data_IF_637686505914
#
_entry.id   IF_637686505914
#
_cell.length_a   1.000
_cell.length_b   1.000
_cell.length_c   1.000
_cell.angle_alpha   90.00
_cell.angle_beta   90.00
_cell.angle_gamma   90.00
#
_symmetry.space_group_name_H-M   'P 1'
#
loop_
_entity.id
_entity.type
_entity.pdbx_description
1 polymer ?
#
# COMPACT_ATOMS: atom_id res chain seq x y z
N UNK A 1 14.52 25.82 -9.81
CA UNK A 1 14.22 24.75 -10.11
C UNK A 1 13.61 25.08 -11.71
N UNK A 2 13.69 24.60 -12.59
CA UNK A 2 12.78 24.69 -14.19
C UNK A 2 12.94 23.01 -14.58
N UNK A 3 11.46 22.76 -14.74
CA UNK A 3 10.97 21.37 -14.84
C UNK A 3 10.05 21.78 -16.37
N UNK A 4 9.53 21.04 -17.02
CA UNK A 4 8.73 20.67 -18.20
C UNK A 4 7.63 20.89 -18.41
N UNK A 5 7.28 20.06 -17.31
CA UNK A 5 5.67 19.90 -16.53
C UNK A 5 5.46 19.34 -15.29
N UNK A 6 4.36 19.26 -14.49
CA UNK A 6 4.11 18.87 -13.56
C UNK A 6 3.75 17.16 -13.17
N UNK A 7 3.51 16.80 -14.76
CA UNK A 7 3.42 15.10 -14.73
C UNK A 7 4.92 14.49 -14.51
N UNK A 8 6.01 15.17 -15.01
CA UNK A 8 6.99 14.60 -14.71
C UNK A 8 7.90 14.76 -13.57
N UNK A 9 7.39 16.15 -12.98
CA UNK A 9 8.22 16.04 -11.60
C UNK A 9 7.73 14.82 -10.35
N UNK A 10 6.15 14.64 -10.44
CA UNK A 10 5.07 13.88 -9.37
C UNK A 10 4.50 13.15 -10.12
N UNK A 11 4.58 11.50 -9.33
CA UNK A 11 3.59 10.79 -9.61
C UNK A 11 2.54 10.76 -9.26
N UNK A 12 2.33 11.16 -8.29
CA UNK A 12 0.45 12.34 -7.73
C UNK A 12 0.45 13.29 -7.25
N UNK A 13 -0.60 13.95 -7.86
CA UNK A 13 -0.71 15.19 -7.06
C UNK A 13 -1.05 15.55 -5.64
N UNK A 14 -0.54 14.62 -4.84
CA UNK A 14 0.02 14.91 -3.36
C UNK A 14 1.22 14.87 -3.26
N UNK A 15 1.67 14.26 -4.15
CA UNK A 15 3.12 14.60 -4.32
C UNK A 15 3.49 15.43 -4.44
N UNK A 16 3.12 16.08 -5.46
CA UNK A 16 3.29 17.25 -6.02
C UNK A 16 3.46 18.72 -5.36
N UNK A 17 1.82 18.90 -4.77
CA UNK A 17 1.72 19.45 -3.62
C UNK A 17 2.81 19.35 -2.37
N UNK A 18 3.67 18.30 -1.95
CA UNK A 18 4.51 18.15 -1.05
C UNK A 18 5.63 18.26 -1.15
N UNK A 19 5.92 18.37 -2.74
CA UNK A 19 7.21 18.64 -2.89
C UNK A 19 7.53 20.13 -3.21
N UNK A 20 6.72 20.47 -3.90
CA UNK A 20 6.59 21.92 -4.33
C UNK A 20 6.51 22.66 -2.67
N UNK A 21 5.42 22.53 -1.85
CA UNK A 21 5.73 23.16 -0.51
C UNK A 21 6.83 23.13 0.31
N UNK A 22 7.64 22.27 0.04
CA UNK A 22 8.91 22.21 0.63
C UNK A 22 10.04 22.73 0.24
N UNK A 23 9.98 22.64 -1.01
CA UNK A 23 11.12 23.24 -1.88
C UNK A 23 10.91 25.50 -1.97
N UNK A 24 9.50 25.01 -1.49
CA UNK A 24 8.66 27.00 -1.95
C UNK A 24 9.93 27.51 -0.20
N UNK A 25 9.47 26.44 0.83
CA UNK A 25 10.18 26.84 2.31
C UNK A 25 11.51 26.82 2.43
N UNK A 26 12.11 26.18 1.48
CA UNK A 26 13.04 25.94 1.57
C UNK A 26 13.98 27.55 0.53
N UNK A 27 12.96 28.39 0.07
CA UNK A 27 13.78 29.57 -0.65
C UNK A 27 13.92 29.40 -2.10
N UNK A 28 13.39 27.86 -2.39
CA UNK A 28 13.47 27.72 -4.04
C UNK A 28 12.72 27.62 -4.64
N UNK A 29 12.39 28.44 -5.88
CA UNK A 29 11.31 28.86 -6.73
C UNK A 29 11.55 27.51 -7.69
N UNK A 30 10.75 27.35 -8.09
CA UNK A 30 10.18 25.98 -9.05
C UNK A 30 9.42 26.49 -9.88
N UNK A 31 9.92 26.43 -11.23
CA UNK A 31 9.00 27.11 -12.75
C UNK A 31 8.47 25.52 -13.46
N UNK A 32 7.31 25.59 -13.75
CA UNK A 32 6.13 24.43 -14.64
C UNK A 32 6.67 25.35 -16.30
N UNK A 33 7.27 24.60 -17.26
CA UNK A 33 7.43 25.77 -18.61
C UNK A 33 5.87 25.15 -19.24
N UNK A 34 5.37 23.81 -19.29
CA UNK A 34 4.33 23.99 -19.82
C UNK A 34 2.71 24.33 -19.12
N UNK A 35 2.94 24.03 -18.13
CA UNK A 35 1.65 24.97 -17.21
C UNK A 35 1.68 26.43 -17.10
N UNK A 36 3.29 26.68 -17.58
CA UNK A 36 3.29 28.58 -17.30
C UNK A 36 3.17 28.88 -15.93
N UNK A 37 3.55 28.17 -14.97
CA UNK A 37 3.60 28.35 -13.87
C UNK A 37 4.90 28.38 -12.77
N UNK A 38 4.75 29.56 -11.81
CA UNK A 38 6.24 29.46 -11.11
C UNK A 38 5.79 29.43 -9.48
N UNK A 39 6.61 28.73 -8.54
CA UNK A 39 5.88 28.54 -6.91
C UNK A 39 7.39 29.49 -6.52
N UNK A 40 7.10 30.36 -5.55
CA UNK A 40 8.33 30.79 -5.09
C UNK A 40 7.85 31.16 -3.67
N UNK A 41 9.23 31.27 -3.02
CA UNK A 41 9.43 32.19 -1.54
C UNK A 41 8.11 33.48 -1.42
N UNK A 42 8.57 34.04 -2.14
CA UNK A 42 7.39 35.30 -2.44
C UNK A 42 6.12 35.08 -3.51
N UNK A 43 5.70 33.90 -2.93
CA UNK A 43 4.33 33.67 -3.42
C UNK A 43 3.24 34.88 -2.92
N UNK A 44 2.59 34.84 -4.70
CA UNK A 44 1.67 35.74 -4.88
C UNK A 44 -0.01 35.20 -3.66
N UNK A 45 -0.95 35.98 -3.52
CA UNK A 45 -1.97 35.65 -2.94
C UNK A 45 -2.75 34.13 -3.95
N UNK A 46 -2.61 34.40 -5.22
CA UNK A 46 -2.94 33.46 -6.31
C UNK A 46 -2.35 32.23 -6.44
N UNK A 47 -0.89 32.46 -6.28
CA UNK A 47 0.33 30.90 -6.49
C UNK A 47 -0.09 30.34 -4.93
N UNK A 48 -0.56 30.65 -3.94
CA UNK A 48 -0.86 30.09 -2.75
C UNK A 48 -2.38 29.34 -2.60
N UNK A 49 -3.12 29.74 -3.30
CA UNK A 49 -5.03 29.06 -3.45
C UNK A 49 -4.54 28.48 -4.73
N UNK A 50 -4.03 28.69 -5.96
CA UNK A 50 -3.73 27.65 -7.11
C UNK A 50 -3.03 25.86 -6.06
N UNK A 51 -2.03 26.42 -5.43
CA UNK A 51 -1.29 25.22 -4.51
C UNK A 51 -2.22 24.43 -3.53
N UNK A 52 -3.18 25.25 -2.88
CA UNK A 52 -4.46 24.73 -1.96
C UNK A 52 -5.71 24.43 -2.73
N UNK A 53 -6.16 25.15 -3.69
CA UNK A 53 -6.89 24.07 -5.17
C UNK A 53 -6.24 22.72 -5.55
N UNK A 54 -5.04 22.52 -6.27
CA UNK A 54 -4.21 21.58 -6.31
C UNK A 54 -4.59 20.33 -5.23
N UNK A 55 -4.60 20.99 -4.13
CA UNK A 55 -3.81 19.66 -2.70
C UNK A 55 -5.83 19.73 -2.94
N UNK A 56 -6.64 20.25 -2.61
CA UNK A 56 -7.92 19.86 -2.49
C UNK A 56 -8.56 18.74 -3.49
N UNK A 57 -8.06 18.85 -4.56
CA UNK A 57 -8.55 18.16 -6.05
C UNK A 57 -7.80 16.33 -5.50
N UNK A 58 -6.53 16.69 -5.29
CA UNK A 58 -5.92 15.50 -4.74
C UNK A 58 -6.19 14.50 -4.16
N UNK A 59 -6.78 15.39 -2.89
CA UNK A 59 -8.07 14.67 -1.91
C UNK A 59 -9.45 13.82 -2.48
N UNK A 60 -9.64 14.82 -3.38
CA UNK A 60 -11.00 14.43 -3.82
C UNK A 60 -10.88 13.60 -4.60
N UNK A 61 -9.94 13.29 -6.08
CA UNK A 61 -10.01 12.07 -6.63
C UNK A 61 -9.57 10.82 -5.57
N UNK A 62 -8.66 11.11 -4.13
CA UNK A 62 -8.63 10.17 -3.58
C UNK A 62 -9.52 9.72 -2.81
N UNK A 63 -10.28 10.16 -2.63
CA UNK A 63 -11.63 9.87 -1.72
C UNK A 63 -12.67 9.55 -3.00
N UNK A 64 -12.73 9.73 -3.97
CA UNK A 64 -13.48 9.17 -5.02
C UNK A 64 -13.27 7.81 -5.32
N UNK A 65 -11.42 7.55 -5.34
CA UNK A 65 -11.03 5.95 -5.48
C UNK A 65 -11.56 4.90 -4.70
N UNK A 66 -10.86 5.59 -3.42
CA UNK A 66 -11.74 5.01 -2.08
C UNK A 66 -13.39 4.19 -2.03
N UNK A 67 -14.40 5.06 -2.60
CA UNK A 67 -15.08 5.24 -2.98
C UNK A 67 -15.68 3.67 -4.12
N UNK A 68 -15.24 4.12 -4.69
CA UNK A 68 -15.42 2.67 -6.09
C UNK A 68 -14.74 1.15 -5.38
N UNK A 69 -13.46 1.60 -4.78
CA UNK A 69 -12.93 0.59 -4.28
C UNK A 69 -14.05 -0.20 -3.44
N UNK A 70 -14.26 0.56 -2.56
CA UNK A 70 -15.51 -0.38 -1.16
C UNK A 70 -16.42 -0.90 -1.96
N UNK A 71 -17.14 -0.14 -3.49
CA UNK A 71 -18.34 -0.69 -4.05
C UNK A 71 -17.48 -1.68 -4.57
N UNK A 72 -16.95 -1.79 -5.16
CA UNK A 72 -15.90 -3.26 -5.68
C UNK A 72 -15.59 -4.20 -4.67
N UNK A 73 -15.31 -4.15 -3.35
CA UNK A 73 -15.03 -4.84 -2.20
C UNK A 73 -16.67 -5.40 -1.77
N UNK A 74 -17.73 -4.42 -1.68
CA UNK A 74 -19.05 -4.76 -1.44
C UNK A 74 -19.32 -5.91 -2.40
N UNK A 75 -19.16 -5.67 -3.58
CA UNK A 75 -19.73 -7.04 -4.94
C UNK A 75 -18.90 -7.88 -4.59
N UNK A 76 -18.25 -7.83 -4.61
CA UNK A 76 -16.67 -9.16 -4.27
C UNK A 76 -17.41 -9.94 -3.49
N UNK A 77 -17.01 -9.29 -2.01
CA UNK A 77 -17.73 -9.92 -0.78
C UNK A 77 -19.00 -10.38 -0.81
N UNK A 78 -20.14 -9.85 -1.31
CA UNK A 78 -21.18 -10.10 -2.05
C UNK A 78 -21.45 -11.61 -2.75
N UNK A 79 -20.22 -11.76 -3.87
CA UNK A 79 -19.94 -12.80 -5.05
C UNK A 79 -19.45 -13.78 -3.79
N UNK A 80 -19.02 -14.01 -2.96
CA UNK A 80 -18.12 -15.23 -2.07
C UNK A 80 -16.67 -15.24 -2.35
N UNK A 81 -16.03 -14.00 -3.36
CA UNK A 81 -14.70 -14.32 -4.28
C UNK A 81 -13.77 -14.03 -2.58
N UNK A 82 -13.93 -13.51 -1.61
CA UNK A 82 -12.90 -13.53 -0.65
C UNK A 82 -12.93 -14.89 -0.14
N UNK A 83 -11.85 -15.85 0.05
CA UNK A 83 -11.73 -16.91 0.78
C UNK A 83 -10.26 -16.77 1.95
N UNK A 84 -10.01 -15.61 2.00
CA UNK A 84 -9.10 -15.43 2.84
C UNK A 84 -7.89 -15.75 2.74
N UNK A 85 -6.60 -16.02 3.48
CA UNK A 85 -5.56 -16.51 3.64
C UNK A 85 -5.65 -17.91 2.67
N UNK A 86 -4.67 -18.24 1.74
CA UNK A 86 -4.60 -19.16 1.13
C UNK A 86 -3.64 -20.29 2.46
N UNK A 87 -4.19 -21.50 2.46
CA UNK A 87 -3.49 -22.42 3.71
C UNK A 87 -2.43 -22.74 3.17
N UNK A 88 -1.03 -23.04 2.70
CA UNK A 88 0.25 -23.25 2.37
C UNK A 88 -0.17 -25.53 2.56
N UNK A 89 -0.61 -25.91 3.70
CA UNK A 89 -0.80 -26.80 3.42
C UNK A 89 -2.39 -26.98 3.31
N UNK A 90 -2.64 -28.22 2.81
CA UNK A 90 -4.31 -28.68 2.43
C UNK A 90 -4.82 -29.48 4.03
N UNK A 91 -5.81 -30.10 3.95
CA UNK A 91 -6.10 -30.37 5.50
C UNK A 91 -5.84 -31.69 5.94
N UNK A 92 -5.66 -32.93 4.40
CA UNK A 92 -4.82 -34.07 5.19
C UNK A 92 -3.26 -33.56 5.65
N UNK A 93 -2.15 -32.68 4.65
CA UNK A 93 -1.48 -32.49 5.26
C UNK A 93 -1.26 -31.84 6.53
N UNK A 94 -2.05 -30.88 7.16
CA UNK A 94 -1.95 -30.21 8.22
C UNK A 94 -2.59 -31.23 9.13
N UNK A 95 -3.24 -32.45 9.30
CA UNK A 95 -3.39 -33.84 9.52
C UNK A 95 -2.70 -34.37 10.04
N UNK A 96 -1.55 -34.91 8.98
CA UNK A 96 -0.37 -35.71 8.99
C UNK A 96 0.71 -35.02 9.64
N UNK A 97 0.85 -33.26 9.76
CA UNK A 97 1.64 -32.60 10.71
C UNK A 97 1.55 -32.83 12.13
N UNK A 98 0.25 -32.83 12.67
CA UNK A 98 -0.32 -33.06 13.83
C UNK A 98 -0.03 -34.53 14.50
N UNK A 99 -0.01 -35.61 13.42
CA UNK A 99 0.09 -37.04 13.88
C UNK A 99 1.41 -36.74 14.05
N UNK A 100 2.36 -36.56 12.92
CA UNK A 100 3.55 -37.00 12.90
C UNK A 100 4.47 -36.23 14.66
N UNK A 101 4.17 -35.17 14.70
CA UNK A 101 4.15 -34.47 16.05
C UNK A 101 3.98 -35.06 16.93
N UNK A 102 2.32 -35.98 17.47
CA UNK A 102 2.36 -36.56 18.45
C UNK A 102 3.19 -37.46 18.26
N UNK A 103 3.01 -38.48 17.59
CA UNK A 103 4.37 -39.43 17.01
C UNK A 103 5.65 -39.40 17.38
N UNK A 104 6.31 -38.13 17.82
CA UNK A 104 7.43 -37.81 18.11
C UNK A 104 8.47 -38.00 16.63
N UNK A 105 7.83 -38.10 15.68
CA UNK A 105 8.63 -38.51 14.51
C UNK A 105 9.67 -37.39 13.97
N UNK A 106 9.49 -36.24 14.98
CA UNK A 106 10.69 -35.30 14.37
C UNK A 106 10.61 -34.53 16.01
N UNK A 107 12.16 -34.22 16.08
CA UNK A 107 12.93 -33.75 17.15
C UNK A 107 12.81 -32.41 17.48
N UNK A 108 12.21 -31.21 16.43
CA UNK A 108 11.84 -30.63 16.93
C UNK A 108 10.91 -29.67 16.05
N UNK A 109 10.43 -28.69 16.25
CA UNK A 109 9.13 -27.89 15.56
C UNK A 109 10.02 -27.52 14.64
N UNK A 110 11.06 -26.97 14.20
CA UNK A 110 12.09 -26.88 12.55
C UNK A 110 12.28 -27.81 12.12
N UNK A 111 12.48 -29.00 12.45
CA UNK A 111 12.70 -29.81 11.82
C UNK A 111 11.20 -30.70 11.30
N UNK A 112 10.49 -30.69 11.85
CA UNK A 112 9.06 -30.55 11.37
C UNK A 112 8.35 -29.63 10.08
N UNK A 113 8.47 -28.73 10.23
CA UNK A 113 9.04 -27.07 9.23
C UNK A 113 9.57 -27.33 8.14
N UNK A 114 10.92 -27.71 8.60
CA UNK A 114 11.41 -28.10 7.08
C UNK A 114 10.77 -28.93 6.23
N UNK A 115 10.39 -30.40 7.06
CA UNK A 115 9.62 -31.62 6.53
C UNK A 115 8.47 -31.43 5.42
N UNK A 116 7.43 -30.59 6.16
CA UNK A 116 6.33 -29.85 5.26
C UNK A 116 6.51 -28.84 4.51
N UNK A 117 7.72 -28.11 4.69
CA UNK A 117 7.87 -26.94 3.38
C UNK A 117 7.39 -25.66 4.08
N UNK A 118 6.89 -25.38 5.26
CA UNK A 118 6.43 -23.86 5.89
C UNK A 118 7.66 -23.60 7.35
N UNK A 119 6.59 -22.51 7.18
CA UNK A 119 7.81 -21.80 8.41
C UNK A 119 7.73 -22.07 10.03
N UNK A 120 8.92 -22.49 10.76
CA UNK A 120 8.13 -22.29 12.33
C UNK A 120 7.36 -21.85 12.82
N UNK A 121 6.73 -20.72 12.46
CA UNK A 121 5.45 -20.15 13.09
C UNK A 121 4.12 -20.65 12.34
N UNK A 122 4.24 -21.23 11.13
CA UNK A 122 3.08 -21.64 10.86
C UNK A 122 3.18 -23.49 11.46
N UNK A 123 3.91 -23.76 11.78
CA UNK A 123 3.68 -24.72 12.67
C UNK A 123 3.00 -25.30 13.82
N UNK A 124 3.39 -23.81 14.59
CA UNK A 124 3.16 -23.56 16.06
C UNK A 124 1.27 -23.30 15.74
N UNK A 125 0.80 -22.51 14.54
CA UNK A 125 0.20 -21.89 14.30
C UNK A 125 -1.13 -23.61 13.93
N UNK A 126 -0.68 -24.59 13.26
CA UNK A 126 -1.05 -25.54 12.44
C UNK A 126 -1.55 -26.30 13.94
N UNK A 127 -0.77 -26.59 14.95
CA UNK A 127 -0.79 -27.25 16.29
C UNK A 127 -1.56 -26.62 17.22
N UNK A 128 -1.68 -25.30 17.18
CA UNK A 128 -3.00 -24.44 17.94
C UNK A 128 -3.88 -24.74 17.40
N UNK A 129 -4.39 -24.96 16.51
CA UNK A 129 -5.87 -24.77 15.44
C UNK A 129 -6.30 -26.50 15.69
N UNK A 130 -7.28 -26.04 16.55
CA UNK A 130 -8.49 -26.91 16.54
C UNK A 130 -9.66 -26.52 15.48
#
# INVERSE_FOLDING_TARGET
IVVHSMDRFARSLKDLVTEVDQLVKRGIAIQFVKENITFTAQATPMDNLMLQLMGAFAQFEREIILERQKEGIKLAAAQGKYKGRVHKLNPDQAKALRQAWEEGKYKSKVALANAFGISRQAVYRYLQRD
#
